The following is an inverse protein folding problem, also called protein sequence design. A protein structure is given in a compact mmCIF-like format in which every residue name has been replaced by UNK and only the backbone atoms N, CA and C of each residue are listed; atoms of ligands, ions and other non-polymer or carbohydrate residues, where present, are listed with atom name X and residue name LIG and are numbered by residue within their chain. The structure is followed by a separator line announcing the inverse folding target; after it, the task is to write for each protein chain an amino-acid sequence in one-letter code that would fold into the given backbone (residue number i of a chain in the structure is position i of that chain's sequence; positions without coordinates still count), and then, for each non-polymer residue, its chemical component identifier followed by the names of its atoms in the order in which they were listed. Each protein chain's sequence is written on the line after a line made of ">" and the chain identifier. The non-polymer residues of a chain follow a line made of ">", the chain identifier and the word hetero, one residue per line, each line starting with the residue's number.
data_IF_931937218056
#
_entry.id   IF_931937218056
#
_cell.length_a   1.000
_cell.length_b   1.000
_cell.length_c   1.000
_cell.angle_alpha   90.00
_cell.angle_beta   90.00
_cell.angle_gamma   90.00
#
_symmetry.space_group_name_H-M   'P 1'
#
loop_
_entity.id
_entity.type
_entity.pdbx_description
1 polymer ?
#
# COMPACT_ATOMS: atom_id res chain seq x y z
N UNK A 1 21.68 -20.26 -49.74
CA UNK A 1 20.59 -19.18 -49.69
C UNK A 1 21.04 -18.14 -48.61
N UNK A 2 21.13 -16.61 -49.11
CA UNK A 2 21.84 -15.60 -48.37
C UNK A 2 22.86 -15.76 -47.65
N UNK A 3 23.54 -15.20 -48.08
CA UNK A 3 24.64 -13.85 -48.03
C UNK A 3 24.61 -12.57 -47.59
N UNK A 4 24.81 -12.15 -46.91
CA UNK A 4 24.94 -10.82 -46.25
C UNK A 4 25.92 -10.35 -45.15
N UNK A 5 27.28 -10.25 -45.21
CA UNK A 5 27.90 -9.58 -44.08
C UNK A 5 29.52 -9.12 -45.04
N UNK A 6 29.48 -8.11 -45.44
CA UNK A 6 30.59 -7.33 -46.41
C UNK A 6 30.02 -6.22 -47.04
N UNK A 7 30.47 -4.95 -46.95
CA UNK A 7 30.86 -3.42 -47.50
C UNK A 7 31.30 -2.85 -46.70
N UNK A 8 32.40 -2.62 -46.09
CA UNK A 8 33.62 -1.82 -46.94
C UNK A 8 33.04 -0.33 -47.10
N UNK A 9 33.57 0.94 -46.64
CA UNK A 9 34.75 1.59 -47.30
C UNK A 9 35.10 2.92 -46.24
N UNK A 10 35.66 2.57 -45.83
CA UNK A 10 37.01 3.45 -46.25
C UNK A 10 36.80 4.82 -46.47
N UNK A 11 37.78 5.83 -46.32
CA UNK A 11 38.46 6.71 -45.97
C UNK A 11 38.11 8.05 -45.34
N UNK A 12 39.38 8.57 -44.68
CA UNK A 12 40.25 9.15 -44.32
C UNK A 12 40.46 10.98 -44.95
N UNK A 13 40.65 11.22 -43.51
CA UNK A 13 41.67 12.46 -43.84
C UNK A 13 41.65 13.31 -42.38
N UNK A 14 42.80 13.52 -41.93
CA UNK A 14 43.74 14.61 -41.53
C UNK A 14 43.66 15.20 -40.24
N UNK A 15 45.09 14.76 -39.57
CA UNK A 15 45.66 15.46 -38.36
C UNK A 15 46.23 16.25 -38.88
N UNK A 16 47.28 17.07 -38.24
CA UNK A 16 48.38 17.34 -37.75
C UNK A 16 48.30 18.01 -35.82
N UNK A 17 49.53 17.53 -35.15
CA UNK A 17 50.40 18.05 -34.57
C UNK A 17 49.89 18.91 -33.10
N UNK A 18 50.37 18.94 -31.74
CA UNK A 18 52.10 19.02 -31.23
C UNK A 18 52.21 18.40 -30.51
N UNK A 19 52.98 17.18 -29.75
CA UNK A 19 54.23 17.71 -28.81
C UNK A 19 53.77 17.50 -27.66
N UNK A 20 54.12 16.37 -26.96
CA UNK A 20 55.75 15.81 -26.51
C UNK A 20 55.19 14.49 -25.84
N UNK A 21 56.44 13.24 -25.80
CA UNK A 21 56.73 12.62 -24.82
C UNK A 21 57.01 13.04 -23.26
N UNK A 22 57.59 12.30 -22.33
CA UNK A 22 57.47 11.00 -22.37
C UNK A 22 57.74 10.36 -20.63
N UNK A 23 57.46 8.99 -20.40
CA UNK A 23 58.45 8.30 -19.17
C UNK A 23 59.28 9.16 -18.11
N UNK A 24 58.87 8.35 -16.89
CA UNK A 24 59.76 8.06 -15.82
C UNK A 24 60.19 8.31 -14.34
N UNK A 25 59.97 7.35 -13.55
CA UNK A 25 60.19 7.38 -12.33
C UNK A 25 62.18 7.66 -12.50
N UNK A 26 62.63 7.72 -11.10
CA UNK A 26 62.32 7.81 -9.60
C UNK A 26 63.18 8.56 -9.19
N UNK A 27 62.50 8.82 -7.65
CA UNK A 27 63.53 9.04 -6.45
C UNK A 27 64.49 10.55 -6.27
N UNK A 28 64.49 10.86 -4.97
CA UNK A 28 65.28 11.85 -3.75
C UNK A 28 65.73 13.68 -4.41
N UNK A 29 64.92 14.20 -3.73
CA UNK A 29 65.32 14.04 -2.27
C UNK A 29 64.78 15.31 -1.27
N UNK A 30 64.63 15.60 -0.13
CA UNK A 30 65.05 16.29 0.84
C UNK A 30 65.68 17.44 0.67
N UNK A 31 64.96 18.28 1.15
CA UNK A 31 65.95 19.71 2.05
C UNK A 31 65.49 21.00 2.02
N UNK A 32 64.97 21.07 3.07
CA UNK A 32 65.38 22.32 3.72
C UNK A 32 64.20 22.51 5.19
N UNK A 33 64.33 23.01 6.11
CA UNK A 33 63.33 23.24 7.15
C UNK A 33 62.94 24.82 6.93
N UNK A 34 61.94 24.74 7.80
CA UNK A 34 60.79 26.29 7.99
C UNK A 34 60.21 26.56 7.05
N UNK A 35 58.99 26.14 7.16
CA UNK A 35 57.85 26.58 6.40
C UNK A 35 56.74 27.56 7.67
N UNK A 36 56.62 28.53 7.62
CA UNK A 36 55.76 29.34 8.47
C UNK A 36 54.32 28.82 8.42
N UNK A 37 53.75 28.30 9.74
CA UNK A 37 52.05 28.25 8.57
C UNK A 37 52.11 29.21 8.35
N UNK A 38 50.96 29.14 6.90
CA UNK A 38 50.36 29.57 6.27
C UNK A 38 48.84 29.59 6.41
N UNK A 39 47.78 30.44 7.39
CA UNK A 39 46.91 30.12 7.69
C UNK A 39 46.53 30.89 5.77
N UNK A 40 45.42 29.67 5.48
CA UNK A 40 45.07 30.19 4.32
C UNK A 40 44.15 31.59 4.11
N UNK A 41 44.53 32.34 3.56
CA UNK A 41 44.28 33.72 3.64
C UNK A 41 43.18 34.08 2.13
N UNK A 42 42.00 33.54 2.04
CA UNK A 42 41.23 33.66 0.95
C UNK A 42 41.03 35.02 0.07
N UNK A 43 42.34 35.08 -0.59
CA UNK A 43 42.05 36.87 -1.38
C UNK A 43 40.49 37.29 -1.73
N UNK A 44 40.23 38.54 -1.05
CA UNK A 44 39.31 39.35 -0.98
C UNK A 44 38.07 38.56 -2.48
N UNK A 45 39.25 38.75 -3.77
CA UNK A 45 38.74 38.45 -5.39
C UNK A 45 38.04 36.85 -5.51
N UNK A 46 38.75 36.09 -4.56
CA UNK A 46 38.17 34.62 -4.59
C UNK A 46 36.86 34.30 -3.24
N UNK A 47 36.81 35.38 -2.34
CA UNK A 47 35.73 35.31 -1.74
C UNK A 47 34.61 36.00 -2.75
N UNK A 48 34.94 36.68 -3.22
CA UNK A 48 33.44 37.68 -4.17
C UNK A 48 33.54 37.02 -5.05
N UNK A 49 33.74 35.90 -5.89
CA UNK A 49 33.49 34.53 -6.83
C UNK A 49 32.49 33.83 -5.90
N UNK A 50 32.99 33.53 -4.81
CA UNK A 50 32.30 32.58 -4.00
C UNK A 50 30.98 32.67 -3.86
N UNK A 51 30.65 34.15 -3.34
CA UNK A 51 29.52 35.23 -2.80
C UNK A 51 28.55 35.08 -4.24
N UNK A 52 29.57 35.29 -5.19
CA UNK A 52 28.61 35.68 -6.74
C UNK A 52 27.87 34.03 -7.14
N UNK A 53 28.65 32.88 -6.66
CA UNK A 53 28.23 31.74 -7.03
C UNK A 53 27.17 31.32 -6.26
N UNK A 54 27.10 32.11 -4.80
CA UNK A 54 26.24 31.85 -3.84
C UNK A 54 25.09 32.30 -4.52
N UNK A 55 24.77 33.58 -4.95
CA UNK A 55 23.89 34.39 -4.62
C UNK A 55 23.26 34.29 -5.92
N UNK A 56 24.01 33.55 -7.32
CA UNK A 56 23.45 32.63 -8.40
C UNK A 56 22.57 31.72 -8.27
N UNK A 57 22.99 30.68 -7.09
CA UNK A 57 22.41 29.38 -6.60
C UNK A 57 21.23 30.07 -6.13
N UNK A 58 21.10 30.52 -4.74
CA UNK A 58 20.00 31.62 -4.37
C UNK A 58 18.86 31.49 -5.35
N UNK A 59 19.54 32.59 -6.41
CA UNK A 59 18.62 33.42 -7.35
C UNK A 59 17.45 31.94 -7.73
N UNK A 60 18.71 30.90 -8.47
CA UNK A 60 18.18 30.06 -9.72
C UNK A 60 17.04 29.16 -8.91
N UNK A 61 17.33 28.85 -7.89
CA UNK A 61 16.70 28.46 -6.42
C UNK A 61 15.07 28.92 -5.98
N UNK A 62 15.09 30.56 -6.20
CA UNK A 62 14.31 31.01 -5.67
C UNK A 62 13.57 31.33 -6.96
N UNK A 63 14.11 31.17 -8.56
CA UNK A 63 13.50 30.92 -9.78
C UNK A 63 12.79 29.98 -10.21
N UNK A 64 13.32 28.99 -9.63
CA UNK A 64 12.79 27.55 -9.49
C UNK A 64 11.55 27.16 -8.91
N UNK A 65 11.71 27.61 -7.80
CA UNK A 65 10.46 27.63 -6.73
C UNK A 65 9.17 28.59 -7.38
N UNK A 66 9.59 29.40 -7.85
CA UNK A 66 8.55 30.98 -8.42
C UNK A 66 7.82 30.38 -9.37
N UNK A 67 8.71 29.49 -10.09
CA UNK A 67 8.47 28.62 -11.52
C UNK A 67 7.31 27.38 -11.13
N UNK A 68 7.52 26.38 -9.95
CA UNK A 68 6.59 25.33 -9.57
C UNK A 68 5.53 26.06 -8.69
N UNK A 69 5.36 26.59 -8.05
CA UNK A 69 4.61 26.93 -6.64
C UNK A 69 3.72 27.77 -7.13
N UNK A 70 3.28 28.44 -8.68
CA UNK A 70 1.97 28.73 -9.09
C UNK A 70 1.10 27.17 -9.60
N UNK A 71 2.00 26.44 -10.40
CA UNK A 71 1.72 24.95 -10.59
C UNK A 71 1.04 24.09 -9.59
N UNK A 72 1.78 24.31 -8.45
CA UNK A 72 1.48 23.34 -7.24
C UNK A 72 0.21 24.27 -6.54
N UNK A 73 0.29 25.63 -6.62
CA UNK A 73 -0.86 25.97 -5.85
C UNK A 73 -2.48 25.95 -6.86
N UNK A 74 -1.99 26.31 -8.20
CA UNK A 74 -3.46 25.94 -9.27
C UNK A 74 -3.30 24.37 -9.01
N UNK A 75 -2.72 23.30 -8.43
CA UNK A 75 -3.38 22.29 -7.88
C UNK A 75 -4.24 22.01 -7.14
N UNK A 76 -5.75 22.30 -7.23
CA UNK A 76 -7.12 22.20 -6.09
C UNK A 76 -6.57 21.23 -5.64
N UNK A 77 -5.76 20.45 -4.45
CA UNK A 77 -6.02 19.20 -4.10
C UNK A 77 -7.42 18.47 -4.35
N UNK A 78 -7.33 17.96 -4.72
CA UNK A 78 -8.80 16.65 -4.47
C UNK A 78 -9.45 17.19 -3.41
N UNK A 79 -10.50 17.95 -4.06
CA UNK A 79 -11.47 17.58 -2.21
C UNK A 79 -12.48 16.73 -2.85
N UNK A 80 -11.99 15.75 -1.97
CA UNK A 80 -12.53 14.17 -2.23
C UNK A 80 -13.62 14.62 -0.77
N UNK A 81 -14.28 15.68 -1.05
CA UNK A 81 -15.80 15.42 -0.45
C UNK A 81 -16.56 14.33 -0.74
N UNK A 82 -16.16 12.94 -0.10
CA UNK A 82 -16.90 11.89 -0.19
C UNK A 82 -17.05 11.51 -1.79
N UNK A 83 -16.27 11.15 -2.74
CA UNK A 83 -16.79 9.60 -3.79
C UNK A 83 -16.71 8.46 -2.58
N UNK A 84 -17.96 8.54 -2.11
CA UNK A 84 -18.27 7.32 -1.09
C UNK A 84 -19.21 6.43 -2.09
N UNK A 85 -18.64 5.26 -2.62
CA UNK A 85 -19.79 4.21 -3.30
C UNK A 85 -20.49 4.06 -2.48
N UNK A 86 -22.00 4.53 -3.15
CA UNK A 86 -22.86 3.55 -2.70
C UNK A 86 -23.20 2.62 -2.65
N UNK A 87 -22.49 1.54 -1.99
CA UNK A 87 -22.39 0.16 -1.39
C UNK A 87 -22.95 -0.39 -0.78
N UNK A 88 -24.35 -0.95 -1.54
CA UNK A 88 -25.58 -1.64 -0.61
C UNK A 88 -25.34 -3.17 -0.48
N UNK A 89 -24.37 -3.17 0.69
CA UNK A 89 -23.77 -4.36 1.39
C UNK A 89 -24.67 -5.71 1.02
N UNK A 90 -26.14 -5.39 1.49
CA UNK A 90 -27.02 -6.15 1.60
C UNK A 90 -27.24 -6.98 0.55
N UNK A 91 -28.36 -6.05 -0.56
CA UNK A 91 -28.57 -6.12 -1.51
C UNK A 91 -27.04 -7.01 -2.80
N UNK A 92 -25.96 -6.67 -2.45
CA UNK A 92 -24.78 -7.56 -2.84
C UNK A 92 -24.67 -8.89 -2.62
N UNK A 93 -24.78 -9.01 -0.98
CA UNK A 93 -24.72 -10.45 -0.23
C UNK A 93 -25.91 -11.27 -0.51
N UNK A 94 -27.29 -10.55 -1.05
CA UNK A 94 -28.62 -11.32 -1.39
C UNK A 94 -28.52 -11.90 -3.05
N UNK A 95 -27.68 -10.78 -3.35
CA UNK A 95 -27.11 -11.19 -5.07
C UNK A 95 -26.44 -13.00 -5.03
N UNK A 96 -25.41 -12.87 -4.34
CA UNK A 96 -24.22 -13.90 -3.83
C UNK A 96 -24.63 -14.96 -3.58
N UNK A 97 -25.59 -14.95 -2.59
CA UNK A 97 -25.86 -16.33 -1.47
C UNK A 97 -26.26 -17.38 -2.31
N UNK A 98 -26.80 -17.24 -3.55
CA UNK A 98 -27.00 -18.72 -4.58
C UNK A 98 -25.45 -19.30 -4.93
N UNK A 99 -24.85 -18.68 -5.10
CA UNK A 99 -23.21 -18.93 -5.72
C UNK A 99 -22.53 -19.08 -4.68
N UNK A 100 -22.98 -18.42 -3.03
CA UNK A 100 -21.86 -19.16 -2.35
C UNK A 100 -22.01 -20.28 -1.67
N UNK A 101 -23.50 -20.84 -1.51
CA UNK A 101 -23.92 -22.10 -0.84
C UNK A 101 -24.06 -21.84 0.76
N UNK A 102 -23.61 -20.42 1.18
CA UNK A 102 -24.08 -19.80 2.29
C UNK A 102 -24.53 -18.63 2.19
N UNK A 103 -25.23 -17.83 3.25
CA UNK A 103 -25.88 -16.27 3.45
C UNK A 103 -24.31 -15.61 3.79
N UNK A 104 -24.22 -14.30 2.88
CA UNK A 104 -22.45 -14.06 3.12
C UNK A 104 -23.15 -12.88 3.81
N UNK A 105 -22.38 -12.69 5.06
CA UNK A 105 -22.77 -11.45 6.45
C UNK A 105 -22.84 -10.41 5.49
N UNK A 106 -23.90 -9.18 5.98
CA UNK A 106 -24.16 -8.21 5.52
C UNK A 106 -23.96 -6.86 6.89
N UNK A 107 -22.90 -6.57 7.69
CA UNK A 107 -23.35 -6.04 8.59
C UNK A 107 -23.95 -5.04 8.64
N UNK A 108 -24.96 -4.44 9.41
CA UNK A 108 -25.50 -2.92 9.72
C UNK A 108 -24.55 -2.31 10.56
N UNK A 109 -23.85 -1.94 10.40
CA UNK A 109 -22.85 -0.53 10.36
C UNK A 109 -23.43 0.90 10.93
N UNK A 110 -24.23 1.29 10.48
CA UNK A 110 -25.26 2.32 10.40
C UNK A 110 -24.25 3.79 9.84
N UNK A 111 -24.16 4.46 10.57
CA UNK A 111 -22.85 5.91 9.42
C UNK A 111 -22.11 5.64 10.17
N UNK A 112 -21.35 4.95 11.23
CA UNK A 112 -20.30 5.00 11.72
C UNK A 112 -18.92 4.28 11.05
N UNK A 113 -19.37 2.88 10.17
CA UNK A 113 -18.57 2.78 8.95
C UNK A 113 -19.26 2.76 7.54
N UNK A 114 -18.33 3.11 6.53
CA UNK A 114 -18.68 3.33 5.29
C UNK A 114 -18.56 2.42 4.27
N UNK A 115 -19.03 1.35 3.24
CA UNK A 115 -19.14 0.14 2.41
C UNK A 115 -18.22 0.97 1.68
N UNK A 116 -16.76 0.39 1.24
CA UNK A 116 -15.93 1.09 -0.20
C UNK A 116 -16.16 0.17 -1.07
N UNK A 117 -16.24 -1.23 -0.98
CA UNK A 117 -16.20 -2.20 -1.90
C UNK A 117 -17.55 -3.50 -1.07
N UNK A 118 -18.27 -4.17 -1.70
CA UNK A 118 -18.53 -5.61 -1.57
C UNK A 118 -18.89 -6.32 -2.80
N UNK A 119 -17.95 -7.99 -2.58
CA UNK A 119 -18.34 -8.69 -3.96
C UNK A 119 -17.69 -10.06 -3.58
N UNK A 120 -18.24 -10.95 -4.48
CA UNK A 120 -18.30 -12.43 -4.38
C UNK A 120 -17.09 -12.44 -5.75
N UNK A 121 -15.88 -13.37 -4.75
CA UNK A 121 -14.78 -14.06 -5.69
C UNK A 121 -14.85 -15.75 -5.53
N UNK A 122 -14.96 -15.60 -6.81
CA UNK A 122 -15.40 -17.37 -7.29
C UNK A 122 -14.10 -18.24 -6.60
N UNK A 123 -12.58 -17.52 -6.03
CA UNK A 123 -11.54 -18.24 -5.80
C UNK A 123 -10.86 -19.07 -7.26
N UNK A 124 -11.00 -18.09 -8.26
CA UNK A 124 -9.87 -18.64 -9.52
C UNK A 124 -8.73 -18.48 -8.95
N UNK A 125 -7.53 -17.46 -8.06
CA UNK A 125 -6.49 -17.85 -7.76
C UNK A 125 -6.32 -18.55 -6.53
N UNK A 126 -7.06 -18.29 -5.68
CA UNK A 126 -6.61 -18.71 -4.70
C UNK A 126 -7.13 -20.44 -4.12
N UNK A 127 -7.86 -20.88 -5.23
CA UNK A 127 -9.13 -22.12 -4.69
C UNK A 127 -9.55 -22.23 -3.70
N UNK A 128 -10.05 -20.83 -3.13
CA UNK A 128 -11.57 -20.61 -2.47
C UNK A 128 -12.03 -19.69 -2.66
N UNK A 129 -13.35 -20.21 -2.80
CA UNK A 129 -14.13 -18.83 -2.89
C UNK A 129 -14.44 -17.85 -1.65
N UNK A 130 -14.33 -16.63 -2.02
CA UNK A 130 -15.00 -15.94 -0.93
C UNK A 130 -16.30 -14.99 -1.02
N UNK A 131 -16.91 -14.51 0.27
CA UNK A 131 -17.37 -13.55 0.06
C UNK A 131 -16.47 -12.23 0.62
N UNK A 132 -16.40 -10.74 -0.06
CA UNK A 132 -15.53 -10.08 0.67
C UNK A 132 -16.20 -8.72 0.61
N UNK A 133 -16.00 -7.76 1.53
CA UNK A 133 -16.14 -6.22 2.39
C UNK A 133 -15.30 -5.70 2.26
N UNK A 134 -15.10 -4.31 1.96
CA UNK A 134 -14.33 -3.16 2.32
C UNK A 134 -15.05 -2.67 3.54
N UNK A 135 -14.36 -1.99 4.60
CA UNK A 135 -14.92 -0.57 5.08
C UNK A 135 -14.02 0.20 5.20
N UNK A 136 -14.40 1.47 5.40
CA UNK A 136 -14.24 2.32 5.91
C UNK A 136 -14.27 2.68 7.33
N UNK A 137 -12.97 3.14 8.32
CA UNK A 137 -13.43 3.61 10.10
C UNK A 137 -13.82 5.06 9.81
N UNK A 138 -14.24 5.05 11.04
CA UNK A 138 -14.62 6.79 11.68
C UNK A 138 -12.78 7.32 12.00
N UNK A 139 -11.66 6.71 12.02
CA UNK A 139 -11.02 6.82 12.15
C UNK A 139 -9.86 7.20 10.34
N UNK A 140 -10.83 7.17 9.81
CA UNK A 140 -10.27 7.13 7.73
C UNK A 140 -9.24 5.74 7.94
N UNK A 141 -9.35 4.53 8.58
CA UNK A 141 -8.52 3.51 8.05
C UNK A 141 -9.56 2.41 7.62
N UNK A 142 -8.88 1.18 7.77
CA UNK A 142 -9.56 0.22 6.58
C UNK A 142 -9.82 -1.08 7.56
N UNK A 143 -10.52 -1.84 7.29
CA UNK A 143 -11.17 -3.17 7.79
C UNK A 143 -11.25 -4.13 6.60
N UNK A 144 -11.16 -4.68 5.85
CA UNK A 144 -11.83 -6.20 5.31
C UNK A 144 -12.61 -7.36 5.76
N UNK A 145 -13.67 -7.38 5.63
CA UNK A 145 -13.88 -8.26 5.97
C UNK A 145 -13.98 -9.75 4.84
N UNK A 146 -13.99 -10.74 5.41
CA UNK A 146 -13.15 -11.73 4.15
C UNK A 146 -14.26 -12.82 4.41
N UNK A 147 -15.54 -13.69 4.28
CA UNK A 147 -16.20 -14.64 4.89
C UNK A 147 -16.13 -16.00 3.29
N UNK A 148 -15.58 -17.14 4.02
CA UNK A 148 -15.97 -18.40 3.33
C UNK A 148 -16.58 -19.74 4.19
N UNK A 149 -17.40 -20.56 3.21
CA UNK A 149 -17.28 -22.01 3.74
C UNK A 149 -16.00 -23.33 3.30
N UNK A 150 -15.11 -22.51 2.68
CA UNK A 150 -14.15 -23.22 2.57
C UNK A 150 -12.60 -23.49 2.38
N UNK A 151 -12.44 -22.72 3.92
CA UNK A 151 -11.07 -22.32 4.71
C UNK A 151 -10.28 -23.73 4.86
N UNK A 152 -8.93 -23.35 4.55
CA UNK A 152 -8.05 -24.30 4.26
C UNK A 152 -6.62 -23.41 5.12
N UNK A 153 -5.88 -24.36 5.61
CA UNK A 153 -4.74 -23.60 6.82
C UNK A 153 -3.80 -22.78 5.29
N UNK A 154 -3.76 -22.85 4.21
CA UNK A 154 -2.58 -22.25 3.51
C UNK A 154 -3.66 -20.84 3.30
N UNK A 155 -5.10 -21.07 3.11
CA UNK A 155 -5.53 -19.81 2.63
C UNK A 155 -5.91 -19.01 3.63
N UNK A 156 -6.49 -19.34 5.39
CA UNK A 156 -5.83 -18.61 6.20
C UNK A 156 -4.61 -18.13 6.65
N UNK A 157 -3.21 -18.35 6.07
CA UNK A 157 -2.24 -17.80 6.38
C UNK A 157 -1.88 -16.67 5.50
N UNK A 158 -2.41 -17.32 4.40
CA UNK A 158 -2.38 -15.93 3.63
C UNK A 158 -3.23 -14.58 3.37
N UNK A 159 -4.26 -14.61 3.74
CA UNK A 159 -5.27 -13.92 4.45
C UNK A 159 -4.96 -12.99 5.72
N UNK A 160 -4.02 -13.64 6.72
CA UNK A 160 -3.58 -13.19 7.83
C UNK A 160 -2.02 -12.69 7.22
N UNK A 161 -1.65 -12.54 6.71
CA UNK A 161 0.17 -12.05 5.97
C UNK A 161 0.96 -13.08 6.58
N UNK A 162 0.78 -14.17 7.25
CA UNK A 162 1.24 -15.25 8.41
C UNK A 162 1.40 -14.88 9.77
N UNK A 163 0.61 -13.80 10.18
CA UNK A 163 0.54 -13.04 11.14
C UNK A 163 0.94 -14.01 12.58
N UNK A 164 1.57 -13.92 13.77
CA UNK A 164 1.29 -15.22 14.46
C UNK A 164 0.20 -14.68 15.54
N UNK A 165 -0.57 -16.15 16.14
CA UNK A 165 -1.64 -15.55 17.09
C UNK A 165 -0.94 -15.15 18.19
N UNK A 166 -1.93 -13.59 18.80
CA UNK A 166 -1.11 -13.35 19.91
C UNK A 166 -2.76 -12.68 21.09
N UNK A 167 -3.08 -13.52 20.60
CA UNK A 167 -4.25 -13.80 21.70
C UNK A 167 -6.06 -14.37 21.26
N UNK A 168 -6.58 -13.66 21.86
CA UNK A 168 -8.22 -13.56 21.10
C UNK A 168 -8.98 -12.42 22.16
N UNK A 169 -9.83 -11.95 21.17
CA UNK A 169 -10.86 -10.88 21.48
C UNK A 169 -12.49 -11.50 21.49
N UNK A 170 -13.14 -11.18 22.85
CA UNK A 170 -14.63 -11.08 22.68
C UNK A 170 -14.83 -9.89 21.78
N UNK A 171 -16.24 -10.16 20.76
CA UNK A 171 -16.48 -8.95 20.01
C UNK A 171 -18.22 -9.92 19.86
N UNK A 172 -19.32 -8.98 19.83
CA UNK A 172 -20.76 -9.54 19.41
C UNK A 172 -20.84 -11.08 20.70
N UNK A 173 -20.15 -11.62 21.92
CA UNK A 173 -20.52 -12.55 22.81
C UNK A 173 -19.65 -13.32 22.07
N UNK A 174 -18.60 -13.50 21.12
CA UNK A 174 -18.44 -14.39 20.41
C UNK A 174 -16.00 -14.35 20.45
N UNK A 175 -15.53 -15.75 21.00
CA UNK A 175 -14.12 -15.38 21.01
C UNK A 175 -13.43 -14.85 19.77
N UNK A 176 -13.01 -14.10 19.15
CA UNK A 176 -12.05 -13.67 17.99
C UNK A 176 -10.52 -14.10 18.22
N UNK A 177 -9.95 -14.54 17.67
CA UNK A 177 -8.72 -15.34 17.46
C UNK A 177 -8.00 -14.14 16.81
N UNK A 178 -7.14 -13.31 17.79
CA UNK A 178 -6.17 -12.20 17.46
C UNK A 178 -5.00 -12.74 16.55
N UNK A 179 -4.38 -11.74 15.48
CA UNK A 179 -3.37 -11.95 15.05
C UNK A 179 -2.67 -11.01 14.84
N UNK A 180 -1.59 -10.59 15.52
CA UNK A 180 -0.54 -9.17 15.21
C UNK A 180 0.62 -9.70 14.68
N UNK A 181 1.13 -8.88 14.14
CA UNK A 181 3.16 -9.06 14.12
C UNK A 181 3.28 -7.43 14.89
N UNK A 182 2.52 -6.91 15.57
CA UNK A 182 2.96 -5.59 16.31
C UNK A 182 3.09 -4.59 15.34
N UNK A 183 3.19 -4.66 13.91
CA UNK A 183 3.57 -3.98 12.99
C UNK A 183 2.47 -3.76 11.64
N UNK A 184 1.85 -2.77 11.07
CA UNK A 184 1.08 -2.45 10.29
C UNK A 184 -0.07 -3.44 10.74
N UNK A 185 -0.89 -4.04 9.65
CA UNK A 185 -2.38 -4.96 9.73
C UNK A 185 -2.61 -5.93 11.06
N UNK A 186 -3.45 -6.06 11.05
CA UNK A 186 -4.11 -7.13 12.46
C UNK A 186 -5.08 -7.76 11.66
N UNK A 187 -5.94 -9.22 12.39
CA UNK A 187 -6.25 -10.09 11.60
C UNK A 187 -7.16 -10.42 13.02
N UNK A 188 -8.75 -10.69 12.81
CA UNK A 188 -9.31 -11.20 13.67
C UNK A 188 -10.21 -12.47 13.07
N UNK A 189 -9.83 -13.44 13.62
CA UNK A 189 -10.31 -14.84 12.98
C UNK A 189 -11.86 -15.57 13.92
N UNK A 190 -12.86 -15.97 13.30
CA UNK A 190 -13.44 -16.33 13.96
C UNK A 190 -14.09 -17.54 13.16
N UNK A 191 -14.30 -18.66 13.52
CA UNK A 191 -15.14 -20.02 12.93
C UNK A 191 -16.21 -19.51 13.69
N UNK A 192 -17.65 -19.73 12.81
CA UNK A 192 -18.90 -19.65 13.21
C UNK A 192 -19.47 -20.54 12.05
N UNK A 193 -20.67 -21.43 12.73
CA UNK A 193 -22.02 -22.27 11.92
C UNK A 193 -21.21 -22.64 10.45
N UNK A 194 -20.13 -22.78 10.15
CA UNK A 194 -19.67 -23.66 9.25
C UNK A 194 -18.87 -22.91 8.27
N UNK A 195 -18.87 -21.45 8.57
CA UNK A 195 -18.12 -20.60 7.77
C UNK A 195 -16.69 -19.73 8.23
N UNK A 196 -16.11 -19.40 8.19
CA UNK A 196 -14.44 -18.87 8.44
C UNK A 196 -14.70 -17.54 8.22
N UNK A 197 -14.81 -16.24 9.07
CA UNK A 197 -14.67 -14.72 8.58
C UNK A 197 -13.32 -14.06 9.30
N UNK A 198 -12.70 -13.09 8.90
CA UNK A 198 -11.67 -12.94 9.28
C UNK A 198 -11.55 -11.18 8.40
N UNK A 199 -11.84 -10.56 9.66
CA UNK A 199 -11.44 -9.24 9.63
C UNK A 199 -9.83 -8.36 9.54
N UNK A 200 -9.24 -7.99 8.50
CA UNK A 200 -7.80 -7.69 8.40
C UNK A 200 -8.00 -6.21 7.92
N UNK A 201 -6.68 -5.27 8.47
CA UNK A 201 -6.61 -3.76 8.01
C UNK A 201 -5.85 -3.40 9.35
N UNK A 202 -5.57 -1.98 9.19
CA UNK A 202 -5.08 -1.05 10.18
C UNK A 202 -5.47 -0.64 10.88
N UNK A 203 -6.79 -0.80 10.94
CA UNK A 203 -7.85 0.14 12.04
C UNK A 203 -7.39 -0.31 13.54
N UNK A 204 -7.76 0.29 14.25
CA UNK A 204 -7.25 0.40 15.79
C UNK A 204 -8.32 -0.79 16.69
N UNK A 205 -8.15 -1.44 17.41
CA UNK A 205 -8.55 -2.74 17.68
C UNK A 205 -9.89 -2.41 18.52
N UNK A 206 -10.39 -1.25 18.77
CA UNK A 206 -11.76 -0.89 18.96
C UNK A 206 -12.66 -0.90 18.13
N UNK A 207 -11.86 -0.46 16.81
CA UNK A 207 -12.99 -0.63 15.51
C UNK A 207 -13.28 -1.73 15.54
N UNK A 208 -12.21 -2.43 15.35
CA UNK A 208 -12.61 -4.16 15.01
C UNK A 208 -13.60 -5.24 15.80
N UNK A 209 -13.44 -4.22 17.18
CA UNK A 209 -14.58 -5.31 17.87
C UNK A 209 -15.74 -4.51 17.73
N UNK A 210 -16.14 -3.22 17.07
CA UNK A 210 -17.55 -2.73 16.69
C UNK A 210 -17.55 -3.12 15.87
N UNK A 211 -17.04 -3.48 14.53
CA UNK A 211 -17.24 -4.03 12.97
C UNK A 211 -17.88 -5.78 13.51
N UNK A 212 -16.54 -6.26 14.25
CA UNK A 212 -17.18 -7.51 14.79
C UNK A 212 -18.40 -8.02 15.92
N UNK A 213 -18.61 -7.39 16.07
CA UNK A 213 -20.36 -7.46 16.68
C UNK A 213 -21.01 -6.89 15.68
N UNK A 214 -21.16 -5.64 14.86
CA UNK A 214 -22.01 -6.26 13.87
C UNK A 214 -22.32 -7.12 13.30
N UNK A 215 -20.93 -8.34 12.50
CA UNK A 215 -20.69 -8.79 12.08
C UNK A 215 -21.33 -9.81 12.71
N UNK A 216 -21.15 -10.16 13.95
CA UNK A 216 -21.86 -11.49 14.77
C UNK A 216 -23.65 -11.20 14.50
N UNK A 217 -23.97 -10.26 15.00
CA UNK A 217 -25.60 -10.07 14.35
C UNK A 217 -25.82 -10.22 13.68
N UNK A 218 -25.31 -9.83 12.77
CA UNK A 218 -25.81 -10.54 10.82
C UNK A 218 -25.73 -11.53 10.93
N UNK A 219 -24.55 -12.63 11.58
CA UNK A 219 -24.63 -13.88 11.60
C UNK A 219 -25.36 -14.89 12.18
N UNK A 220 -26.19 -14.10 13.04
CA UNK A 220 -27.24 -14.35 14.45
C UNK A 220 -28.64 -14.23 13.62
N UNK A 221 -28.32 -12.99 12.91
CA UNK A 221 -29.55 -12.88 12.36
C UNK A 221 -29.83 -13.78 10.88
N UNK A 222 -28.81 -14.10 10.31
CA UNK A 222 -29.05 -14.92 9.10
C UNK A 222 -29.53 -16.39 9.48
N UNK A 223 -28.85 -16.93 10.67
CA UNK A 223 -29.64 -18.07 11.49
C UNK A 223 -31.04 -18.09 11.88
N UNK A 224 -31.64 -16.94 12.28
CA UNK A 224 -33.08 -16.69 12.43
C UNK A 224 -33.62 -16.46 11.26
N UNK A 225 -33.22 -16.20 10.56
CA UNK A 225 -34.03 -16.31 8.92
C UNK A 225 -33.89 -17.72 8.18
N UNK A 226 -33.28 -18.32 8.02
CA UNK A 226 -32.88 -19.76 7.95
C UNK A 226 -33.98 -21.13 8.32
N UNK A 227 -33.76 -20.24 9.49
CA UNK A 227 -34.94 -21.65 10.77
C UNK A 227 -36.08 -21.02 10.31
N UNK A 228 -36.90 -20.28 9.87
CA UNK A 228 -38.31 -19.73 9.77
C UNK A 228 -38.36 -20.56 8.30
N UNK A 229 -39.95 -21.54 9.74
CA UNK A 229 -40.28 -22.58 7.60
C UNK A 229 -41.35 -21.94 6.92
N UNK A 230 -41.15 -22.43 6.13
CA UNK A 230 -41.96 -22.07 4.84
C UNK A 230 -43.91 -22.26 5.40
N UNK A 231 -44.31 -21.07 5.18
CA UNK A 231 -45.99 -21.15 5.39
C UNK A 231 -46.52 -22.28 4.68
N UNK A 232 -47.15 -23.41 5.52
CA UNK A 232 -47.97 -24.45 4.91
C UNK A 232 -48.72 -24.00 3.66
N UNK A 233 -48.32 -24.61 3.19
CA UNK A 233 -49.94 -24.51 1.84
C UNK A 233 -51.06 -25.29 2.54
N UNK A 234 -52.37 -23.81 2.38
CA UNK A 234 -53.78 -24.38 2.83
C UNK A 234 -54.36 -25.05 1.95
N UNK A 235 -54.96 -26.49 2.48
CA UNK A 235 -55.69 -27.51 1.80
C UNK A 235 -56.66 -27.07 0.72
#
# INVERSE_FOLDING_TARGET
>A
MGDYRSVSETQDKSTPDTQTASTGSPAATNGTPDAPVVKPVIRAAAAKRANASVIGMIIALLVSVAAFLPIVLMNPSPKTDGYRPNVNVSAVAQNASGVAGFTPVAPETGDTFSPNYARWESGAGSGVPTWEVGYLTPKDSFIGLVQTAQANPTWLLQQTNNAPVTGSRNAGGMDWELRDTGKGERSMVLVHKGTTVILTGTAQLDEFAVLADAVVKSMESNAAATVSPSATPSP
#
